data_IF_342851028534
#
_entry.id   IF_342851028534
#
_cell.length_a   1.000
_cell.length_b   1.000
_cell.length_c   1.000
_cell.angle_alpha   90.00
_cell.angle_beta   90.00
_cell.angle_gamma   90.00
#
_symmetry.space_group_name_H-M   'P 1'
#
loop_
_entity.id
_entity.type
_entity.pdbx_description
1 polymer ?
#
# COMPACT_ATOMS: atom_id res chain seq x y z
N UNK A 1 11.48 0.03 11.38
CA UNK A 1 12.92 0.78 11.29
C UNK A 1 13.91 1.05 10.51
N UNK A 2 14.12 1.26 9.33
CA UNK A 2 14.83 2.66 9.20
C UNK A 2 13.35 3.73 8.71
N UNK A 3 14.20 5.18 9.36
CA UNK A 3 13.07 6.24 8.72
C UNK A 3 13.83 6.95 7.88
N UNK A 4 13.25 6.98 6.56
CA UNK A 4 13.81 7.86 5.38
C UNK A 4 13.18 9.56 5.30
N UNK A 5 14.09 10.47 5.31
CA UNK A 5 14.12 11.59 5.12
C UNK A 5 14.05 12.08 3.56
N UNK A 6 13.57 12.14 2.59
CA UNK A 6 13.30 13.21 1.42
C UNK A 6 13.22 14.36 1.70
N UNK A 7 13.55 15.41 0.81
CA UNK A 7 13.30 16.72 0.03
C UNK A 7 12.56 16.85 -1.09
N UNK A 8 11.71 17.01 -0.92
CA UNK A 8 10.87 16.97 -1.95
C UNK A 8 11.14 18.17 -2.54
N UNK A 9 11.63 18.17 -4.54
CA UNK A 9 12.35 18.89 -5.48
C UNK A 9 10.71 19.79 -6.30
N UNK A 10 10.22 19.01 -6.75
CA UNK A 10 9.00 19.16 -7.64
C UNK A 10 8.19 18.54 -7.01
N UNK A 11 6.81 18.85 -6.62
CA UNK A 11 5.30 18.72 -6.50
C UNK A 11 4.51 18.50 -7.49
N UNK A 12 3.30 17.80 -7.59
CA UNK A 12 2.48 18.55 -8.40
C UNK A 12 1.07 17.79 -7.91
N UNK A 13 0.06 18.58 -7.90
CA UNK A 13 -1.13 17.73 -7.51
C UNK A 13 -2.08 16.60 -8.43
N UNK A 14 -2.21 16.17 -7.80
CA UNK A 14 -3.42 14.91 -8.52
C UNK A 14 -4.73 16.00 -9.25
N UNK A 15 -5.39 16.84 -8.87
CA UNK A 15 -6.55 17.65 -9.49
C UNK A 15 -5.71 18.52 -10.65
N UNK A 16 -4.77 18.95 -10.26
CA UNK A 16 -3.82 19.65 -11.63
C UNK A 16 -3.57 18.66 -13.32
N UNK A 17 -3.01 17.20 -12.57
CA UNK A 17 -2.80 16.35 -13.26
C UNK A 17 -4.48 15.82 -13.97
N UNK A 18 -5.28 16.00 -13.10
CA UNK A 18 -6.52 15.27 -13.86
C UNK A 18 -7.00 16.24 -15.22
N UNK A 19 -7.18 17.47 -14.75
CA UNK A 19 -6.95 18.73 -15.63
C UNK A 19 -6.42 18.94 -16.78
N UNK A 20 -5.44 18.41 -16.50
CA UNK A 20 -4.07 18.29 -17.62
C UNK A 20 -4.41 17.34 -18.59
N UNK A 21 -4.65 16.21 -18.43
CA UNK A 21 -4.83 15.00 -19.12
C UNK A 21 -6.03 15.23 -19.44
N UNK A 22 -7.44 16.18 -19.07
CA UNK A 22 -8.53 15.70 -19.78
C UNK A 22 -9.28 14.57 -19.73
N UNK A 23 -9.18 13.43 -18.63
CA UNK A 23 -8.95 11.82 -18.88
C UNK A 23 -10.33 11.71 -17.90
N UNK A 24 -11.63 11.77 -18.64
CA UNK A 24 -12.86 10.94 -17.74
C UNK A 24 -12.94 9.91 -16.99
N UNK A 25 -12.05 9.20 -17.22
CA UNK A 25 -11.77 7.97 -17.24
C UNK A 25 -10.99 7.53 -15.53
N UNK A 26 -10.97 8.80 -14.87
CA UNK A 26 -10.59 8.56 -13.15
C UNK A 26 -12.19 8.36 -12.26
N UNK A 27 -12.12 7.48 -11.81
CA UNK A 27 -12.90 6.64 -10.72
C UNK A 27 -12.20 6.66 -9.86
N UNK A 28 -13.80 6.69 -8.32
CA UNK A 28 -12.83 6.35 -7.39
C UNK A 28 -13.11 4.59 -7.12
N UNK A 29 -13.52 3.68 -7.82
CA UNK A 29 -13.11 2.53 -8.11
C UNK A 29 -12.05 2.41 -7.96
N UNK A 30 -10.61 3.04 -8.74
CA UNK A 30 -9.39 2.74 -8.54
C UNK A 30 -8.70 2.52 -7.58
N UNK A 31 -9.31 3.59 -6.36
CA UNK A 31 -8.38 3.34 -5.16
C UNK A 31 -9.02 1.97 -4.15
N UNK A 32 -10.31 1.33 -4.44
CA UNK A 32 -10.19 0.59 -3.51
C UNK A 32 -9.86 -0.88 -3.50
N UNK A 33 -8.80 -0.99 -4.21
CA UNK A 33 -7.67 -1.88 -4.23
C UNK A 33 -6.36 -1.28 -4.34
N UNK A 34 -5.20 -1.54 -3.40
CA UNK A 34 -3.79 -1.63 -3.26
C UNK A 34 -3.50 -1.66 -4.86
N UNK A 35 -2.33 -0.40 -5.22
CA UNK A 35 -1.79 -0.13 -6.27
C UNK A 35 -0.48 -1.55 -6.22
N UNK A 36 -0.10 -1.43 -7.16
CA UNK A 36 1.02 -2.44 -6.96
C UNK A 36 2.64 -1.65 -7.86
N UNK A 37 3.30 -1.90 -6.87
CA UNK A 37 4.78 -1.33 -6.64
C UNK A 37 5.81 -1.54 -7.76
N UNK A 38 6.03 -0.72 -8.57
CA UNK A 38 7.26 -0.94 -9.90
C UNK A 38 8.39 -0.13 -9.80
N UNK A 39 9.48 -0.62 -9.27
CA UNK A 39 10.79 -0.34 -9.30
C UNK A 39 11.60 -0.28 -10.26
N UNK A 40 12.13 1.05 -11.03
CA UNK A 40 13.07 1.10 -12.33
C UNK A 40 14.41 2.16 -11.56
N UNK A 41 15.20 1.82 -12.05
CA UNK A 41 17.10 1.98 -12.27
C UNK A 41 17.03 2.21 -10.45
N UNK A 42 16.66 1.47 -9.50
CA UNK A 42 17.14 1.10 -8.38
C UNK A 42 18.26 0.21 -7.97
N UNK A 43 19.31 0.69 -8.09
CA UNK A 43 20.31 -0.53 -7.68
C UNK A 43 20.66 -0.84 -5.92
N UNK A 44 20.51 -2.47 -6.01
CA UNK A 44 20.14 -2.80 -4.79
C UNK A 44 21.73 -3.05 -4.27
N UNK A 45 22.95 -2.41 -5.22
CA UNK A 45 24.18 -2.77 -4.64
C UNK A 45 24.23 -1.46 -3.23
N UNK A 46 23.75 -0.30 -3.82
CA UNK A 46 24.06 0.94 -2.88
C UNK A 46 23.28 0.38 -1.23
N UNK A 47 23.85 0.52 -0.29
CA UNK A 47 23.16 0.52 1.18
C UNK A 47 21.85 1.25 0.89
N UNK A 48 21.96 2.89 0.57
CA UNK A 48 20.82 3.59 0.83
C UNK A 48 19.45 3.34 -0.31
N UNK A 49 19.79 3.02 -1.79
CA UNK A 49 18.94 2.11 -2.34
C UNK A 49 17.99 1.37 -2.17
N UNK A 50 19.41 0.24 -1.39
CA UNK A 50 18.38 -1.29 -0.71
C UNK A 50 17.36 -1.26 0.50
N UNK A 51 17.74 0.13 1.36
CA UNK A 51 16.66 0.65 2.46
C UNK A 51 16.07 1.16 2.15
N UNK A 52 15.63 1.83 0.43
CA UNK A 52 14.39 2.61 -0.01
C UNK A 52 13.86 1.70 -0.64
N UNK A 53 14.26 0.79 -1.04
CA UNK A 53 13.73 -0.61 -1.74
C UNK A 53 12.56 -1.14 -0.54
N UNK A 54 13.74 -1.78 0.55
CA UNK A 54 13.11 -2.51 1.35
C UNK A 54 11.69 -1.80 2.01
N UNK A 55 12.17 -0.05 2.50
CA UNK A 55 11.11 1.17 3.10
C UNK A 55 10.08 0.36 2.47
N UNK A 56 9.44 0.87 0.91
CA UNK A 56 8.81 0.94 -0.09
C UNK A 56 7.72 -0.55 -0.28
N UNK A 57 8.93 -1.33 -0.30
CA UNK A 57 7.96 -2.34 -0.31
C UNK A 57 7.46 -3.19 0.47
N UNK A 58 7.79 -2.86 1.98
CA UNK A 58 6.99 -2.74 3.25
C UNK A 58 5.66 -2.10 3.35
N UNK A 59 5.36 -0.96 2.51
CA UNK A 59 4.67 0.23 1.81
C UNK A 59 3.41 -0.29 1.97
N UNK A 60 3.46 -1.44 0.74
CA UNK A 60 2.70 -1.96 -0.03
C UNK A 60 2.62 -3.18 0.14
N UNK A 61 1.15 -3.97 0.08
CA UNK A 61 0.61 -5.43 0.58
C UNK A 61 1.57 -6.39 -0.75
N UNK A 62 2.10 -7.44 -0.28
CA UNK A 62 3.26 -8.58 -0.87
C UNK A 62 1.86 -9.29 -1.86
N UNK A 63 2.32 -9.44 -2.91
CA UNK A 63 1.54 -10.02 -4.06
C UNK A 63 2.47 -11.26 -4.32
N UNK A 64 1.38 -12.45 -3.92
CA UNK A 64 1.34 -13.48 -4.95
C UNK A 64 0.81 -13.74 -5.84
N UNK A 65 1.95 -14.44 -6.93
CA UNK A 65 2.36 -14.17 -8.35
C UNK A 65 0.87 -15.25 -8.74
N UNK A 66 0.92 -16.39 -8.11
CA UNK A 66 -0.02 -17.31 -8.44
C UNK A 66 -1.70 -17.19 -7.98
N UNK A 67 -1.51 -16.34 -7.25
CA UNK A 67 -3.20 -16.12 -6.08
C UNK A 67 -3.16 -14.40 -6.54
N UNK A 68 -2.72 -14.17 -7.58
CA UNK A 68 -3.36 -12.67 -7.44
C UNK A 68 -4.14 -12.77 -8.51
N UNK A 69 -5.18 -11.50 -8.58
CA UNK A 69 -6.67 -11.60 -9.32
C UNK A 69 -5.55 -10.42 -10.38
N UNK A 70 -6.03 -10.44 -11.39
CA UNK A 70 -5.77 -9.18 -12.27
C UNK A 70 -6.49 -8.38 -12.10
N UNK A 71 -8.23 -9.01 -11.91
CA UNK A 71 -9.26 -7.48 -12.03
C UNK A 71 -9.07 -7.00 -11.05
N UNK A 72 -8.34 -7.39 -9.66
CA UNK A 72 -8.08 -6.41 -8.63
C UNK A 72 -6.91 -5.47 -8.76
N UNK A 73 -6.21 -5.63 -9.99
CA UNK A 73 -4.63 -4.95 -10.06
C UNK A 73 -5.22 -3.91 -11.21
N UNK A 74 -5.57 -2.24 -10.76
CA UNK A 74 -6.18 -1.60 -11.17
C UNK A 74 -5.69 -0.11 -10.86
N UNK A 75 -4.09 0.02 -10.25
CA UNK A 75 -3.39 0.56 -10.23
C UNK A 75 -1.97 0.36 -9.78
N UNK A 76 -0.80 1.45 -10.21
CA UNK A 76 0.52 0.59 -10.18
C UNK A 76 1.33 2.24 -9.66
N UNK A 77 2.39 2.03 -8.58
CA UNK A 77 3.40 3.42 -8.24
C UNK A 77 4.57 2.79 -8.87
N UNK A 78 5.16 4.08 -9.81
CA UNK A 78 6.61 3.79 -10.43
C UNK A 78 7.25 4.66 -9.29
N UNK A 79 8.33 3.60 -8.97
CA UNK A 79 9.54 4.50 -8.03
C UNK A 79 10.82 4.55 -9.64
N UNK A 80 10.68 5.45 -9.96
CA UNK A 80 12.26 6.36 -11.55
C UNK A 80 13.15 6.71 -10.32
N UNK A 81 14.38 6.06 -10.63
CA UNK A 81 15.77 6.58 -9.75
C UNK A 81 16.64 7.51 -11.26
N UNK A 82 16.70 8.52 -10.95
CA UNK A 82 17.84 9.07 -12.24
C UNK A 82 18.87 8.86 -11.81
N UNK A 83 19.80 8.11 -12.38
CA UNK A 83 20.71 7.56 -12.54
C UNK A 83 22.33 8.95 -12.41
N UNK A 84 21.46 10.24 -13.07
CA UNK A 84 22.41 11.51 -12.94
C UNK A 84 22.62 12.41 -11.94
N UNK A 85 21.59 12.78 -11.11
CA UNK A 85 20.80 13.78 -10.35
C UNK A 85 20.77 12.81 -8.85
N UNK A 86 20.43 11.77 -8.65
CA UNK A 86 19.91 10.90 -7.49
C UNK A 86 18.71 11.26 -7.19
N UNK A 87 17.65 11.68 -8.02
CA UNK A 87 16.32 12.09 -7.51
C UNK A 87 15.43 10.53 -8.14
N UNK A 88 14.67 10.73 -7.17
CA UNK A 88 13.59 9.55 -7.23
C UNK A 88 12.16 10.20 -7.59
N UNK A 89 11.76 9.76 -9.32
CA UNK A 89 10.25 10.29 -9.40
C UNK A 89 9.39 9.13 -9.10
N UNK A 90 8.54 9.76 -8.17
CA UNK A 90 7.08 9.18 -7.36
C UNK A 90 6.21 9.53 -8.37
N UNK A 91 5.67 8.34 -9.26
CA UNK A 91 4.36 8.38 -10.43
C UNK A 91 3.52 7.59 -10.11
N UNK A 92 2.54 7.98 -9.83
CA UNK A 92 1.20 6.67 -9.80
C UNK A 92 0.34 6.64 -10.98
N UNK A 93 0.05 5.87 -11.44
CA UNK A 93 -1.04 5.69 -12.79
C UNK A 93 -2.11 4.19 -12.81
N UNK A 94 -2.96 4.52 -13.20
CA UNK A 94 -4.09 3.64 -13.49
C UNK A 94 -3.89 2.59 -14.64
N UNK A 95 -4.08 1.23 -14.94
CA UNK A 95 -4.16 0.69 -15.45
C UNK A 95 -5.22 0.02 -16.15
N UNK A 96 -5.31 -0.13 -17.35
CA UNK A 96 -6.26 -0.23 -18.52
C UNK A 96 -5.55 -1.31 -19.24
N UNK A 97 -6.46 -2.29 -19.07
CA UNK A 97 -6.16 -3.95 -19.84
C UNK A 97 -7.25 -3.74 -21.56
N UNK A 98 -7.17 -3.68 -22.28
CA UNK A 98 -7.11 -4.04 -23.30
C UNK A 98 -7.36 -5.59 -24.24
N UNK A 99 -8.02 -6.00 -23.61
CA UNK A 99 -7.96 -7.70 -24.34
C UNK A 99 -7.55 -7.48 -26.21
N UNK A 100 -6.42 -8.23 -26.75
CA UNK A 100 -6.45 -8.63 -27.99
C UNK A 100 -6.47 -9.62 -27.92
N UNK A 101 -7.12 -9.70 -29.58
CA UNK A 101 -7.43 -11.01 -30.66
C UNK A 101 -9.39 -10.88 -30.47
N UNK A 102 -9.68 -9.87 -29.72
CA UNK A 102 -11.12 -9.42 -30.30
C UNK A 102 -11.02 -8.23 -31.42
N UNK A 103 -11.64 -8.31 -32.33
CA UNK A 103 -11.98 -7.46 -33.33
C UNK A 103 -12.89 -6.17 -32.13
N UNK A 104 -12.30 -5.31 -32.89
CA UNK A 104 -13.27 -3.52 -32.59
C UNK A 104 -14.87 -3.85 -32.64
N UNK A 105 -14.88 -4.31 -33.82
CA UNK A 105 -16.20 -4.36 -34.72
C UNK A 105 -17.04 -6.10 -33.56
N UNK A 106 -16.80 -7.13 -33.42
CA UNK A 106 -17.09 -7.77 -32.43
C UNK A 106 -17.21 -7.46 -30.88
N UNK A 107 -16.37 -6.46 -30.22
CA UNK A 107 -16.89 -5.86 -29.26
C UNK A 107 -17.95 -4.89 -29.47
N UNK A 108 -17.87 -4.28 -30.32
CA UNK A 108 -18.82 -3.23 -30.39
C UNK A 108 -20.45 -3.94 -30.45
N UNK A 109 -20.71 -4.84 -31.53
CA UNK A 109 -21.61 -6.12 -31.51
C UNK A 109 -22.31 -6.31 -30.01
N UNK A 110 -21.21 -6.94 -29.22
CA UNK A 110 -21.50 -7.01 -27.85
C UNK A 110 -22.20 -6.00 -27.02
N UNK A 111 -22.15 -5.06 -27.27
CA UNK A 111 -22.26 -3.61 -26.34
C UNK A 111 -23.78 -2.93 -26.88
N UNK A 112 -24.44 -3.82 -27.51
CA UNK A 112 -25.55 -3.22 -28.41
C UNK A 112 -25.79 -1.35 -28.87
N UNK A 113 -24.66 -1.27 -29.82
CA UNK A 113 -25.24 -0.65 -30.60
C UNK A 113 -25.29 -1.46 -31.92
N UNK A 114 -26.60 -1.54 -32.72
CA UNK A 114 -26.96 -1.60 -33.96
C UNK A 114 -25.84 -0.92 -35.20
N UNK A 115 -24.62 -1.24 -35.33
CA UNK A 115 -23.55 -0.97 -36.35
C UNK A 115 -24.23 -0.41 -37.29
N UNK A 116 -23.32 0.68 -37.97
CA UNK A 116 -24.05 1.24 -39.46
C UNK A 116 -23.51 0.22 -40.07
N UNK A 117 -24.64 -0.55 -40.87
CA UNK A 117 -24.17 -1.36 -42.41
C UNK A 117 -24.23 -0.82 -43.35
N UNK A 118 -24.76 0.47 -43.78
CA UNK A 118 -25.21 0.60 -44.59
C UNK A 118 -23.59 0.70 -46.16
N UNK A 119 -22.37 0.66 -45.70
CA UNK A 119 -21.02 1.50 -46.22
C UNK A 119 -20.66 -0.85 -46.14
N UNK A 120 -20.89 -1.13 -46.20
CA UNK A 120 -20.07 -3.03 -45.40
C UNK A 120 -20.94 -4.05 -46.44
N UNK A 121 -20.12 -4.61 -47.60
CA UNK A 121 -20.94 -5.38 -48.25
C UNK A 121 -21.23 -6.79 -47.53
N UNK A 122 -20.29 -7.14 -46.70
CA UNK A 122 -20.13 -8.21 -45.69
C UNK A 122 -19.81 -8.24 -43.92
N UNK A 123 -20.59 -8.77 -43.91
CA UNK A 123 -20.10 -9.25 -42.19
C UNK A 123 -18.74 -9.19 -41.67
N UNK A 124 -18.10 -10.09 -42.57
CA UNK A 124 -16.61 -10.30 -42.24
C UNK A 124 -15.64 -8.82 -42.47
N UNK A 125 -16.43 -8.13 -43.17
CA UNK A 125 -15.46 -6.32 -43.63
C UNK A 125 -15.42 -5.67 -42.36
N UNK A 126 -16.83 -5.86 -41.54
CA UNK A 126 -17.36 -5.14 -40.23
C UNK A 126 -16.60 -5.92 -38.90
N UNK A 127 -15.91 -7.07 -38.82
CA UNK A 127 -15.14 -7.88 -38.10
C UNK A 127 -13.53 -7.63 -38.25
N UNK A 128 -13.72 -7.47 -39.68
CA UNK A 128 -11.86 -7.04 -39.78
C UNK A 128 -12.12 -5.47 -39.76
N UNK A 129 -12.65 -4.83 -39.62
CA UNK A 129 -12.12 -3.13 -39.54
C UNK A 129 -11.97 -3.26 -38.47
N UNK A 130 -10.54 -2.73 -37.76
CA UNK A 130 -9.82 -2.11 -36.49
C UNK A 130 -9.80 -0.36 -36.71
N UNK A 131 -10.56 0.12 -37.72
CA UNK A 131 -10.71 1.73 -37.82
C UNK A 131 -11.49 2.28 -36.61
N UNK A 132 -12.37 1.63 -35.81
CA UNK A 132 -13.39 2.34 -34.83
C UNK A 132 -12.62 2.30 -33.95
N UNK A 133 -12.06 3.57 -33.10
CA UNK A 133 -11.17 3.38 -31.94
C UNK A 133 -12.40 4.46 -30.74
N UNK A 134 -12.89 3.20 -30.13
CA UNK A 134 -13.33 3.74 -29.06
C UNK A 134 -12.86 4.13 -27.63
N UNK A 135 -13.16 5.22 -27.40
CA UNK A 135 -12.64 5.70 -26.34
C UNK A 135 -12.90 5.43 -24.95
N UNK A 136 -14.01 4.39 -25.03
CA UNK A 136 -14.94 3.98 -23.72
C UNK A 136 -14.54 3.06 -23.29
N UNK A 137 -13.37 2.40 -22.12
CA UNK A 137 -13.02 1.24 -21.64
C UNK A 137 -12.82 1.93 -19.93
N UNK A 138 -14.32 2.06 -19.56
CA UNK A 138 -14.52 1.62 -18.10
C UNK A 138 -15.29 0.73 -17.44
N UNK A 139 -16.13 0.01 -18.30
CA UNK A 139 -17.07 -1.16 -18.28
C UNK A 139 -16.26 -2.66 -17.91
N UNK A 140 -16.66 -2.57 -16.44
CA UNK A 140 -16.13 -3.80 -16.09
C UNK A 140 -16.74 -5.41 -16.92
N UNK A 141 -17.75 -5.20 -17.67
CA UNK A 141 -18.63 -6.46 -17.85
C UNK A 141 -18.31 -7.04 -18.99
N UNK A 142 -17.44 -6.96 -19.65
CA UNK A 142 -16.67 -7.54 -20.75
C UNK A 142 -15.75 -8.28 -20.01
N UNK A 143 -14.78 -7.90 -18.96
CA UNK A 143 -13.63 -9.10 -18.83
C UNK A 143 -14.40 -10.51 -18.15
N UNK A 144 -16.19 -10.14 -17.62
CA UNK A 144 -16.08 -11.36 -16.59
C UNK A 144 -16.71 -12.13 -17.98
N UNK A 145 -17.59 -12.18 -18.59
CA UNK A 145 -18.52 -12.93 -19.23
C UNK A 145 -17.75 -13.65 -20.90
N UNK A 146 -16.24 -13.97 -21.33
CA UNK A 146 -15.92 -14.26 -22.68
C UNK A 146 -14.89 -15.39 -21.81
N UNK A 147 -16.33 -16.66 -21.56
CA UNK A 147 -15.88 -17.87 -22.46
C UNK A 147 -17.02 -18.70 -23.28
N UNK A 148 -17.08 -18.06 -24.20
CA UNK A 148 -17.95 -18.27 -25.12
C UNK A 148 -16.99 -18.82 -26.27
N UNK A 149 -17.57 -19.99 -27.51
CA UNK A 149 -16.98 -20.63 -28.07
C UNK A 149 -16.50 -19.84 -29.67
N UNK A 150 -15.37 -19.80 -29.50
CA UNK A 150 -14.37 -18.72 -30.45
C UNK A 150 -13.88 -17.81 -30.60
N UNK A 151 -13.79 -17.53 -29.00
CA UNK A 151 -11.96 -16.32 -28.96
C UNK A 151 -11.53 -17.61 -28.40
N UNK A 152 -10.39 -17.11 -29.12
CA UNK A 152 -9.11 -17.62 -28.76
C UNK A 152 -8.58 -16.76 -27.87
N UNK A 153 -8.07 -16.99 -26.48
CA UNK A 153 -7.56 -16.10 -26.07
C UNK A 153 -6.14 -16.02 -26.34
N UNK A 154 -5.63 -15.35 -27.43
CA UNK A 154 -4.62 -15.19 -27.49
C UNK A 154 -3.83 -14.76 -25.93
N UNK A 155 -3.20 -15.37 -25.79
CA UNK A 155 -2.45 -14.64 -23.97
C UNK A 155 -1.73 -13.36 -23.84
N UNK A 156 -1.90 -12.39 -24.95
CA UNK A 156 -1.68 -11.12 -24.82
C UNK A 156 -2.66 -9.79 -24.85
N UNK A 157 -2.59 -9.23 -23.47
CA UNK A 157 -3.16 -8.20 -23.63
C UNK A 157 -1.96 -7.11 -23.59
N UNK A 158 -2.95 -6.05 -24.06
CA UNK A 158 -1.96 -4.96 -24.37
C UNK A 158 -2.26 -3.67 -22.92
N UNK A 159 -1.40 -2.99 -22.22
CA UNK A 159 -2.00 -2.95 -21.07
C UNK A 159 -1.62 -1.22 -21.84
N UNK A 160 -2.62 -0.30 -21.10
CA UNK A 160 -2.52 1.60 -21.44
C UNK A 160 -2.48 1.72 -19.87
N UNK A 161 -1.51 2.67 -19.75
CA UNK A 161 -1.11 3.68 -18.42
C UNK A 161 -1.85 4.61 -18.54
N UNK A 162 -2.83 5.44 -17.54
CA UNK A 162 -3.38 6.76 -16.97
C UNK A 162 -3.01 7.44 -16.13
N UNK A 163 -2.44 8.84 -16.49
CA UNK A 163 -1.79 9.24 -15.02
C UNK A 163 -2.96 10.20 -13.91
N UNK A 164 -2.89 8.92 -12.36
CA UNK A 164 -3.75 9.17 -12.09
C UNK A 164 -3.03 10.70 -10.91
N UNK A 165 -2.16 10.45 -10.48
CA UNK A 165 -1.05 11.75 -9.82
C UNK A 165 -1.16 10.88 -8.31
N UNK A 166 -0.09 11.66 -7.23
CA UNK A 166 0.50 13.26 -7.70
C UNK A 166 2.06 12.62 -8.11
N UNK A 167 2.48 13.75 -8.78
CA UNK A 167 3.82 13.69 -9.48
C UNK A 167 4.31 14.21 -8.36
N UNK A 168 5.68 13.67 -7.71
CA UNK A 168 6.70 13.61 -6.74
C UNK A 168 8.15 13.66 -7.21
N UNK A 169 9.06 14.94 -7.17
CA UNK A 169 10.46 14.59 -7.44
C UNK A 169 11.38 14.21 -5.99
N UNK A 170 11.67 13.05 -5.48
CA UNK A 170 11.76 13.26 -3.75
C UNK A 170 14.05 12.98 -4.26
N UNK A 171 14.60 13.55 -3.62
CA UNK A 171 15.70 13.97 -3.14
C UNK A 171 15.76 12.87 -1.79
N UNK A 172 16.52 12.02 -1.85
CA UNK A 172 16.78 11.18 -0.17
C UNK A 172 18.25 12.44 0.27
N UNK A 173 17.60 12.59 1.50
CA UNK A 173 18.45 13.32 2.18
C UNK A 173 19.57 12.91 3.65
N UNK A 174 18.61 11.86 4.41
CA UNK A 174 19.00 11.65 5.52
C UNK A 174 18.39 9.75 5.39
N UNK A 175 19.06 9.05 6.31
CA UNK A 175 18.16 7.95 6.87
C UNK A 175 18.39 7.57 8.17
N UNK A 176 17.55 7.20 9.46
CA UNK A 176 17.66 7.15 10.44
C UNK A 176 17.50 5.99 11.00
N UNK A 177 18.37 5.50 11.99
CA UNK A 177 17.44 3.89 13.02
C UNK A 177 16.25 4.13 13.28
N UNK A 178 15.55 3.40 13.49
CA UNK A 178 14.18 3.11 14.17
C UNK A 178 13.09 4.86 13.68
N UNK A 179 12.13 4.44 14.50
CA UNK A 179 11.11 5.71 14.28
C UNK A 179 11.42 7.26 15.37
N UNK A 180 11.55 8.10 14.45
CA UNK A 180 11.97 9.49 15.18
C UNK A 180 13.29 9.38 16.12
N UNK A 181 14.38 8.32 15.59
CA UNK A 181 15.28 8.30 16.68
C UNK A 181 16.46 9.38 15.57
N UNK A 182 17.38 10.11 16.42
CA UNK A 182 18.35 11.10 15.94
C UNK A 182 19.58 10.37 15.05
N UNK A 183 19.26 8.57 15.35
CA UNK A 183 20.62 7.94 14.75
C UNK A 183 21.23 7.86 12.95
N UNK A 184 21.61 8.87 12.77
CA UNK A 184 21.99 8.84 11.31
C UNK A 184 22.60 7.32 10.70
N UNK A 185 21.86 6.99 9.98
CA UNK A 185 22.80 5.85 9.53
C UNK A 185 23.25 6.54 7.69
N UNK A 186 23.08 6.86 6.86
CA UNK A 186 23.35 7.22 6.06
C UNK A 186 23.27 9.13 5.18
N UNK A 187 24.04 9.85 5.14
CA UNK A 187 24.12 11.18 4.63
C UNK A 187 24.32 10.96 2.67
N UNK A 188 23.75 11.70 2.11
CA UNK A 188 23.50 11.46 0.63
C UNK A 188 24.16 12.92 0.12
N UNK A 189 25.02 13.93 1.01
CA UNK A 189 26.18 14.46 0.85
C UNK A 189 27.51 13.50 -0.09
N UNK A 190 28.04 13.39 -1.26
CA UNK A 190 29.18 12.85 -1.69
C UNK A 190 30.26 13.66 -0.65
N UNK A 191 31.19 12.41 -0.56
CA UNK A 191 32.96 12.74 0.47
C UNK A 191 31.79 12.56 1.79
N UNK A 192 32.56 11.58 1.92
CA UNK A 192 32.28 10.90 3.05
C UNK A 192 32.35 11.45 4.36
N UNK A 193 31.25 11.92 5.40
CA UNK A 193 30.96 13.18 5.99
C UNK A 193 29.55 12.95 6.42
N UNK A 194 29.54 12.49 7.87
CA UNK A 194 28.60 12.35 8.46
C UNK A 194 28.03 14.12 9.41
N UNK A 195 27.04 14.49 8.59
CA UNK A 195 26.52 16.02 9.53
C UNK A 195 25.66 15.74 10.22
N UNK A 196 26.04 16.36 11.70
CA UNK A 196 25.41 16.65 12.87
C UNK A 196 25.01 17.85 12.75
N UNK A 197 23.81 18.54 12.70
CA UNK A 197 23.56 20.09 12.52
C UNK A 197 23.83 20.99 11.82
N UNK A 198 23.21 21.48 10.47
CA UNK A 198 23.94 23.10 9.66
C UNK A 198 25.44 23.79 10.19
N UNK A 199 26.44 22.52 10.06
CA UNK A 199 28.05 23.20 9.79
C UNK A 199 28.86 22.23 9.49
N UNK A 200 29.55 21.76 8.48
CA UNK A 200 30.25 20.87 7.73
C UNK A 200 31.47 20.70 8.75
N UNK A 201 30.77 19.86 9.99
CA UNK A 201 31.94 19.60 10.61
C UNK A 201 32.47 17.81 10.54
N UNK A 202 33.76 17.40 9.80
CA UNK A 202 34.09 16.35 10.06
C UNK A 202 34.98 15.81 11.03
N UNK A 203 33.50 14.50 11.53
CA UNK A 203 33.98 13.63 12.50
C UNK A 203 34.72 12.99 12.42
N UNK A 204 36.38 12.77 13.17
CA UNK A 204 36.80 11.51 13.08
C UNK A 204 36.42 10.51 13.31
N UNK A 205 37.38 9.42 13.01
CA UNK A 205 36.62 7.87 13.78
C UNK A 205 36.21 7.72 15.02
N UNK A 206 37.29 8.24 16.05
CA UNK A 206 37.33 7.67 17.20
C UNK A 206 35.37 8.48 17.64
N UNK A 207 35.30 9.53 17.18
CA UNK A 207 34.21 10.26 17.34
C UNK A 207 33.08 9.53 17.42
N UNK A 208 32.63 9.03 16.00
CA UNK A 208 32.01 7.98 15.22
C UNK A 208 31.74 6.71 16.44
N UNK A 209 33.08 6.29 17.08
CA UNK A 209 33.00 4.65 17.68
C UNK A 209 32.00 5.38 19.31
N UNK A 210 32.93 6.52 19.93
CA UNK A 210 32.01 7.12 21.21
C UNK A 210 30.54 7.37 21.03
N UNK A 211 30.17 8.04 19.94
CA UNK A 211 28.66 7.93 19.43
C UNK A 211 27.94 6.80 19.34
N UNK A 212 28.52 5.77 18.79
CA UNK A 212 27.83 4.35 18.81
C UNK A 212 28.00 3.92 20.18
N UNK A 213 29.11 4.36 21.03
CA UNK A 213 28.63 3.71 22.38
C UNK A 213 27.70 4.33 23.09
N UNK A 214 27.45 5.77 22.74
CA UNK A 214 26.81 6.21 23.93
C UNK A 214 25.34 5.70 23.75
N UNK A 215 25.09 5.52 22.29
CA UNK A 215 24.01 5.03 21.44
C UNK A 215 23.39 3.90 21.90
N UNK A 216 24.35 3.08 21.70
CA UNK A 216 23.87 1.94 22.50
C UNK A 216 24.32 1.48 24.18
N UNK A 217 24.33 2.35 24.81
CA UNK A 217 23.85 2.54 26.26
C UNK A 217 22.56 3.30 26.19
N UNK A 218 22.20 4.60 25.70
CA UNK A 218 20.71 4.75 25.35
C UNK A 218 19.94 3.88 25.32
N UNK A 219 20.20 2.71 24.30
CA UNK A 219 19.46 1.95 23.80
C UNK A 219 19.09 0.90 24.70
N UNK A 220 19.52 0.75 25.42
CA UNK A 220 19.99 -0.49 26.54
C UNK A 220 19.15 0.23 28.08
N UNK A 221 19.37 1.26 28.17
CA UNK A 221 18.14 2.28 28.91
C UNK A 221 16.87 2.45 28.74
N UNK A 222 16.47 2.35 27.15
CA UNK A 222 15.37 2.55 27.14
C UNK A 222 14.31 1.22 27.21
N UNK A 223 15.39 0.20 26.64
CA UNK A 223 14.95 -1.33 26.69
C UNK A 223 14.52 -1.63 28.22
N UNK A 224 15.64 -1.44 29.58
CA UNK A 224 15.72 -1.28 30.59
C UNK A 224 14.14 -0.97 31.18
N UNK A 225 14.01 0.40 30.40
CA UNK A 225 12.82 1.34 31.56
C UNK A 225 11.49 0.61 30.61
N UNK A 226 11.83 -0.18 29.52
CA UNK A 226 10.20 -0.61 29.02
C UNK A 226 9.98 -1.62 29.51
N UNK A 227 10.76 -2.32 29.48
CA UNK A 227 10.39 -4.05 30.60
C UNK A 227 10.11 -3.62 31.81
N UNK A 228 11.11 -2.73 32.81
CA UNK A 228 9.73 -2.26 34.00
C UNK A 228 8.12 -1.89 33.94
N UNK A 229 8.55 -0.60 32.87
CA UNK A 229 7.04 -0.40 32.55
C UNK A 229 5.88 -1.76 32.26
N UNK A 230 6.10 -2.38 31.48
CA UNK A 230 5.41 -3.55 30.98
C UNK A 230 4.90 -4.13 32.25
N UNK A 231 6.07 -5.06 33.25
CA UNK A 231 5.44 -5.75 34.32
C UNK A 231 5.10 -4.63 34.84
N UNK A 232 5.52 -3.52 35.31
CA UNK A 232 4.28 -2.42 35.85
C UNK A 232 2.76 -2.79 35.60
N UNK A 233 2.61 -2.48 34.04
CA UNK A 233 1.25 -2.92 34.04
C UNK A 233 0.71 -3.86 33.48
N UNK A 234 1.40 -5.10 33.84
CA UNK A 234 0.99 -6.30 33.84
C UNK A 234 0.88 -6.93 35.02
N UNK A 235 1.38 -5.77 36.29
CA UNK A 235 1.14 -6.12 37.94
C UNK A 235 -0.30 -5.21 37.76
N UNK A 236 -0.66 -4.00 37.49
CA UNK A 236 -1.91 -3.48 37.41
C UNK A 236 -2.66 -4.44 36.72
N UNK A 237 -3.01 -4.80 35.48
CA UNK A 237 -3.98 -5.38 35.11
C UNK A 237 -4.33 -6.84 35.77
N UNK A 238 -2.98 -7.64 36.19
CA UNK A 238 -3.45 -8.80 37.50
C UNK A 238 -4.33 -8.20 38.59
N UNK A 239 -4.04 -7.01 38.93
CA UNK A 239 -4.88 -6.07 40.28
C UNK A 239 -5.76 -6.10 39.87
N UNK A 240 -6.01 -5.36 39.08
CA UNK A 240 -7.74 -5.04 38.59
C UNK A 240 -8.34 -6.62 38.34
N UNK A 241 -7.63 -7.26 37.43
CA UNK A 241 -8.82 -8.89 36.86
C UNK A 241 -8.67 -9.69 38.89
N UNK A 242 -7.99 -9.26 39.77
CA UNK A 242 -8.45 -9.78 41.14
C UNK A 242 -9.56 -9.16 41.74
N UNK A 243 -9.75 -7.83 41.47
CA UNK A 243 -10.55 -6.84 41.88
C UNK A 243 -12.21 -7.67 41.39
N UNK A 244 -12.08 -7.47 39.80
CA UNK A 244 -13.27 -8.04 39.50
C UNK A 244 -13.37 -9.34 39.62
N UNK A 245 -12.68 -10.10 39.73
CA UNK A 245 -13.63 -11.68 40.56
C UNK A 245 -13.58 -11.72 41.73
N UNK A 246 -13.33 -11.08 42.74
CA UNK A 246 -13.43 -10.33 44.14
C UNK A 246 -14.85 -10.44 43.86
N UNK A 247 -15.14 -9.45 43.12
CA UNK A 247 -16.01 -8.28 42.76
C UNK A 247 -17.51 -9.15 42.52
N UNK A 248 -17.09 -10.24 41.47
CA UNK A 248 -17.92 -11.29 41.15
C UNK A 248 -18.32 -12.53 41.95
N UNK A 249 -17.70 -12.69 42.72
CA UNK A 249 -17.78 -13.71 43.89
C UNK A 249 -18.39 -13.29 45.13
N UNK A 250 -18.14 -11.72 45.36
CA UNK A 250 -19.04 -11.17 45.99
C UNK A 250 -20.81 -11.55 46.02
N UNK A 251 -20.90 -11.16 44.31
CA UNK A 251 -22.09 -10.59 43.74
C UNK A 251 -23.13 -11.91 43.33
N UNK A 252 -22.11 -13.28 43.28
CA UNK A 252 -22.77 -15.00 43.55
C UNK A 252 -22.84 -15.24 44.66
N UNK A 253 -22.15 -14.84 45.95
CA UNK A 253 -22.39 -14.70 47.50
C UNK A 253 -24.00 -14.23 47.85
N UNK A 254 -23.39 -13.24 47.28
CA UNK A 254 -25.00 -12.22 47.62
C UNK A 254 -26.16 -13.00 47.02
N UNK A 255 -26.30 -13.64 45.65
CA UNK A 255 -27.44 -14.12 44.94
C UNK A 255 -27.82 -15.70 45.06
N UNK A 256 -26.77 -16.18 46.17
CA UNK A 256 -27.12 -17.59 47.14
C UNK A 256 -27.75 -17.60 48.12
N UNK A 257 -27.11 -16.13 48.56
CA UNK A 257 -28.01 -15.75 50.28
C UNK A 257 -29.34 -15.27 49.73
N UNK A 258 -29.59 -14.82 49.10
CA UNK A 258 -31.06 -14.48 48.53
C UNK A 258 -31.59 -15.84 47.87
N UNK A 259 -31.35 -16.53 47.63
CA UNK A 259 -32.28 -18.23 47.14
C UNK A 259 -32.28 -19.01 47.97
N UNK A 260 -31.29 -19.03 49.16
CA UNK A 260 -31.44 -19.90 50.89
C UNK A 260 -32.63 -18.96 51.09
N UNK A 261 -32.79 -17.72 51.06
CA UNK A 261 -33.62 -16.64 52.07
C UNK A 261 -35.30 -17.51 51.65
N UNK A 262 -35.43 -17.68 50.14
CA UNK A 262 -36.92 -18.00 49.99
C UNK A 262 -36.66 -19.45 49.54
N UNK A 263 -36.91 -20.68 49.64
CA UNK A 263 -37.25 -22.00 49.61
C UNK A 263 -38.31 -22.06 48.71
N UNK A 264 -38.89 -22.43 47.68
CA UNK A 264 -39.49 -22.88 46.69
C UNK A 264 -40.99 -23.33 47.94
N UNK A 265 -41.89 -22.67 48.23
CA UNK A 265 -43.05 -23.85 48.66
C UNK A 265 -43.42 -24.66 48.01
N UNK A 266 -43.36 -26.00 48.21
CA UNK A 266 -43.81 -27.02 47.65
C UNK A 266 -45.71 -26.82 47.88
N UNK A 267 -46.42 -26.64 47.17
CA UNK A 267 -47.80 -26.75 46.42
C UNK A 267 -48.21 -27.93 46.41
N UNK A 268 -48.63 -28.66 48.00
CA UNK A 268 -49.34 -29.80 48.17
C UNK A 268 -50.53 -29.28 47.81
N UNK A 269 -51.09 -29.46 46.76
CA UNK A 269 -52.62 -29.87 46.24
C UNK A 269 -53.57 -31.02 46.72
N UNK A 270 -53.92 -31.04 48.11
CA UNK A 270 -55.34 -32.11 48.41
C UNK A 270 -56.33 -30.96 47.85
N UNK A 271 -56.93 -31.63 46.63
CA UNK A 271 -58.79 -32.07 46.29
C UNK A 271 -58.42 -32.58 45.51
#
# INVERSE_FOLDING_TARGET
GPTLEFNIEKFTLMKDICKFSNDPRISDKFFEYPALLILNNIDTKLQSDKMIVTTFKNLFPLINVKNAKLSRIRRCVILNKIQDSDLIEFRHYGILINPRGVSMGLKNFIKYKIPDLHSLKDISDFVIDDSIEDDILGSDDIIKNIKKPGIIPTGFASIKLFEIGPRISLKLFKIYEGISEKEILYHSSSKGFLIFYNKIVTKTKQQIDELRKRHKDRRQLKESRKAEQEENINVKKLKIKQKISKAKNRKIAGEKEHKESHPKVQADSTK
#
